data_IF_875064206841
#
_entry.id   IF_875064206841
#
_cell.length_a   1.000
_cell.length_b   1.000
_cell.length_c   1.000
_cell.angle_alpha   90.00
_cell.angle_beta   90.00
_cell.angle_gamma   90.00
#
_symmetry.space_group_name_H-M   'P 1'
#
loop_
_entity.id
_entity.type
_entity.pdbx_description
1 polymer ?
#
# COMPACT_ATOMS: atom_id res chain seq x y z
N UNK A 1 -8.29 17.11 7.54
CA UNK A 1 -8.69 18.23 8.62
C UNK A 1 -7.91 18.14 9.86
N UNK A 2 -7.33 17.49 10.29
CA UNK A 2 -6.60 17.29 11.80
C UNK A 2 -5.21 17.46 11.26
N UNK A 3 -4.34 17.41 10.39
CA UNK A 3 -3.22 17.35 10.15
C UNK A 3 -2.91 18.41 9.86
N UNK A 4 -3.31 19.40 8.64
CA UNK A 4 -3.18 21.31 8.95
C UNK A 4 -3.10 21.59 10.37
N UNK A 5 -4.34 21.20 11.35
CA UNK A 5 -4.21 22.11 12.77
C UNK A 5 -3.37 21.72 13.20
N UNK A 6 -2.34 20.23 13.20
CA UNK A 6 -1.21 20.02 14.36
C UNK A 6 -0.33 20.41 13.63
N UNK A 7 0.11 20.31 12.37
CA UNK A 7 1.50 20.84 11.34
C UNK A 7 1.62 21.92 10.61
N UNK A 8 0.32 22.80 10.48
CA UNK A 8 0.28 23.69 9.74
C UNK A 8 -0.85 24.92 10.18
N UNK A 9 -0.49 25.34 11.87
CA UNK A 9 -1.16 26.25 12.70
C UNK A 9 -1.24 27.23 11.94
N UNK A 10 -0.51 28.07 11.32
CA UNK A 10 -0.21 29.27 10.91
C UNK A 10 -0.75 29.41 8.97
N UNK A 11 -1.14 28.57 8.39
CA UNK A 11 -1.54 28.04 7.38
C UNK A 11 -2.79 28.37 7.30
N UNK A 12 -3.68 29.05 6.63
CA UNK A 12 -4.98 29.31 5.86
C UNK A 12 -5.36 28.52 5.09
N UNK A 13 -6.95 28.48 4.73
CA UNK A 13 -7.33 26.72 4.48
C UNK A 13 -7.21 26.65 3.14
N UNK A 14 -7.03 28.28 2.37
CA UNK A 14 -6.70 28.32 1.04
C UNK A 14 -5.48 29.31 0.23
N UNK A 15 -4.30 28.68 1.41
CA UNK A 15 -2.80 29.72 1.24
C UNK A 15 -1.77 28.95 0.04
N UNK A 16 -1.46 29.54 -0.84
CA UNK A 16 -0.86 29.11 -2.19
C UNK A 16 0.84 28.53 -1.71
N UNK A 17 0.85 28.52 -0.17
CA UNK A 17 2.25 28.08 0.43
C UNK A 17 2.06 26.62 0.56
N UNK A 18 3.41 26.25 -0.34
CA UNK A 18 3.64 24.41 0.31
C UNK A 18 3.32 24.06 1.13
N UNK A 19 2.26 22.93 1.28
CA UNK A 19 2.01 21.41 2.50
C UNK A 19 3.20 20.84 2.75
N UNK A 20 4.05 20.47 1.49
CA UNK A 20 5.12 19.86 2.05
C UNK A 20 6.68 20.14 1.75
N UNK A 21 7.31 20.68 3.04
CA UNK A 21 8.33 21.74 2.19
C UNK A 21 9.45 21.75 3.50
N UNK A 22 10.56 22.24 2.78
CA UNK A 22 12.02 22.42 3.48
C UNK A 22 12.19 23.09 3.72
N UNK A 23 12.83 23.69 4.88
CA UNK A 23 13.74 25.06 5.37
C UNK A 23 14.83 24.63 4.96
N UNK A 24 15.06 25.77 4.07
CA UNK A 24 17.23 26.25 4.13
C UNK A 24 16.94 27.73 3.80
N UNK A 25 18.08 28.34 4.65
CA UNK A 25 18.22 29.65 5.17
C UNK A 25 17.64 30.62 5.59
N UNK A 26 15.98 30.23 6.32
CA UNK A 26 15.05 30.41 6.69
C UNK A 26 14.01 30.86 5.17
N UNK A 27 13.98 30.16 4.26
CA UNK A 27 13.29 29.88 3.22
C UNK A 27 12.82 28.94 3.03
N UNK A 28 11.62 28.74 2.95
CA UNK A 28 10.77 27.61 2.65
C UNK A 28 11.02 26.45 1.33
N UNK A 29 11.30 26.03 0.55
CA UNK A 29 11.15 25.23 -1.15
C UNK A 29 10.34 23.97 -0.79
N UNK A 30 9.55 24.08 -1.81
CA UNK A 30 8.85 22.57 -2.28
C UNK A 30 9.78 21.28 -1.97
N UNK A 31 8.78 20.29 -0.99
CA UNK A 31 9.91 19.28 -0.80
C UNK A 31 9.97 18.40 -2.04
N UNK A 32 11.39 18.07 -1.88
CA UNK A 32 11.52 17.26 -3.42
C UNK A 32 11.24 15.59 -2.63
N UNK A 33 10.83 14.39 -4.14
CA UNK A 33 11.08 13.59 -4.13
C UNK A 33 11.98 12.89 -3.10
N UNK A 34 13.29 13.23 -3.43
CA UNK A 34 14.59 12.82 -2.82
C UNK A 34 14.34 13.03 -1.18
N UNK A 35 13.92 14.35 -1.12
CA UNK A 35 13.68 14.74 0.42
C UNK A 35 12.74 13.90 1.06
N UNK A 36 11.48 13.48 0.98
CA UNK A 36 10.95 12.52 1.08
C UNK A 36 11.35 10.92 1.41
N UNK A 37 12.12 10.45 0.14
CA UNK A 37 12.87 9.55 0.70
C UNK A 37 13.91 9.54 1.44
N UNK A 38 14.71 10.51 2.04
CA UNK A 38 15.39 10.01 3.11
C UNK A 38 14.94 10.98 4.15
N UNK A 39 13.52 11.59 4.50
CA UNK A 39 12.85 11.56 5.56
C UNK A 39 12.49 9.92 5.79
N UNK A 40 11.59 9.56 4.72
CA UNK A 40 11.25 7.80 4.89
C UNK A 40 11.98 6.98 5.71
N UNK A 41 13.84 7.01 5.33
CA UNK A 41 14.56 5.84 5.80
C UNK A 41 14.91 6.50 6.72
N UNK A 42 15.22 7.54 7.15
CA UNK A 42 15.74 8.03 8.82
C UNK A 42 14.83 7.55 9.65
N UNK A 43 13.28 7.72 9.26
CA UNK A 43 11.97 7.39 10.40
C UNK A 43 12.22 5.71 10.21
N UNK A 44 12.39 5.37 9.08
CA UNK A 44 12.40 4.05 8.92
C UNK A 44 13.09 3.38 10.52
N UNK A 45 14.36 3.93 10.10
CA UNK A 45 16.32 3.55 11.21
C UNK A 45 15.34 3.65 12.75
N UNK A 46 14.71 4.41 12.65
CA UNK A 46 14.43 5.04 14.38
C UNK A 46 12.88 4.27 14.46
N UNK A 47 12.12 3.93 13.57
CA UNK A 47 11.24 3.36 13.90
C UNK A 47 11.54 1.74 14.41
N UNK A 48 12.34 1.00 13.59
CA UNK A 48 13.07 -0.20 13.74
C UNK A 48 13.50 -0.46 15.12
N UNK A 49 14.15 0.91 15.82
CA UNK A 49 14.64 0.48 17.25
C UNK A 49 13.67 0.37 18.73
N UNK A 50 12.33 1.17 18.04
CA UNK A 50 11.04 0.60 18.85
C UNK A 50 10.63 -1.06 18.09
N UNK A 51 10.45 -1.15 17.01
CA UNK A 51 9.87 -2.62 16.55
C UNK A 51 10.37 -3.17 15.58
N UNK A 52 10.98 -4.22 15.79
CA UNK A 52 12.16 -5.14 14.86
C UNK A 52 11.37 -5.58 13.43
N UNK A 53 10.01 -5.92 13.51
CA UNK A 53 9.17 -6.24 12.33
C UNK A 53 9.51 -4.80 11.47
N UNK A 54 9.87 -3.59 11.68
CA UNK A 54 9.91 -2.95 10.92
C UNK A 54 10.60 -3.35 9.56
N UNK A 55 10.77 -3.24 7.97
CA UNK A 55 11.64 -3.39 7.20
C UNK A 55 13.34 -2.68 6.75
N UNK A 56 14.24 -3.35 6.46
CA UNK A 56 15.44 -2.40 6.81
C UNK A 56 15.04 -1.59 5.33
N UNK A 57 14.61 -1.51 4.24
CA UNK A 57 14.93 -0.87 3.41
C UNK A 57 13.18 0.08 2.79
N UNK A 58 12.72 0.85 4.06
CA UNK A 58 12.27 1.88 4.08
C UNK A 58 11.56 3.18 3.30
N UNK A 59 11.13 2.93 2.29
CA UNK A 59 11.12 3.86 1.48
C UNK A 59 9.41 4.18 0.76
N UNK A 60 9.29 5.57 0.32
CA UNK A 60 8.16 5.81 -0.64
C UNK A 60 7.18 4.53 -1.46
N UNK A 61 8.09 4.20 -1.97
CA UNK A 61 7.44 2.67 -2.74
C UNK A 61 6.76 2.01 -1.97
N UNK A 62 7.36 1.46 -1.10
CA UNK A 62 7.00 0.39 -0.18
C UNK A 62 5.91 0.61 0.59
N UNK A 63 5.71 1.65 1.32
CA UNK A 63 4.26 2.49 1.74
C UNK A 63 2.87 2.31 0.95
N UNK A 64 3.31 2.38 -0.75
CA UNK A 64 2.26 2.28 -1.50
C UNK A 64 1.97 1.13 -1.85
N UNK A 65 3.13 0.26 -2.22
CA UNK A 65 2.65 -1.23 -2.07
C UNK A 65 1.88 -2.07 -0.84
N UNK A 66 1.85 -1.75 0.34
CA UNK A 66 2.07 -2.21 1.53
C UNK A 66 0.13 -1.58 1.47
N UNK A 67 0.21 -0.52 1.30
CA UNK A 67 -1.22 -0.12 1.07
C UNK A 67 -2.69 -0.52 0.30
N UNK A 68 -1.72 -0.48 -1.42
CA UNK A 68 -2.02 -1.24 -2.24
C UNK A 68 -2.76 -2.72 -1.51
N UNK A 69 -2.10 -3.43 -1.12
CA UNK A 69 -2.54 -4.52 -0.72
C UNK A 69 -3.19 -5.36 0.04
N UNK A 70 -2.97 -4.01 1.35
CA UNK A 70 -4.51 -3.72 2.58
C UNK A 70 -5.67 -3.48 1.81
N UNK A 71 -5.46 -2.48 1.02
CA UNK A 71 -6.73 -2.56 -0.03
C UNK A 71 -7.68 -3.81 -0.61
N UNK A 72 -6.85 -4.25 -1.21
CA UNK A 72 -6.90 -5.84 -1.96
C UNK A 72 -7.39 -6.90 -1.26
N UNK A 73 -6.47 -6.95 0.09
CA UNK A 73 -7.33 -8.07 1.07
C UNK A 73 -8.81 -7.80 1.52
N UNK A 74 -8.68 -6.22 1.64
CA UNK A 74 -9.90 -6.13 2.06
C UNK A 74 -11.28 -5.84 1.47
N UNK A 75 -10.81 -6.63 0.17
CA UNK A 75 -11.95 -7.38 -0.94
C UNK A 75 -12.19 -5.68 -1.93
N UNK A 76 -11.24 -4.95 -2.13
CA UNK A 76 -11.56 -3.64 -3.01
C UNK A 76 -11.05 -3.97 -4.22
N UNK A 77 -11.58 -3.58 -5.39
CA UNK A 77 -11.59 -4.31 -6.55
C UNK A 77 -9.89 -3.42 -7.27
N UNK A 78 -8.99 -4.14 -8.05
CA UNK A 78 -7.95 -3.87 -7.94
C UNK A 78 -8.01 -2.24 -8.96
N UNK A 79 -9.28 -3.03 -9.87
CA UNK A 79 -9.00 -1.14 -10.96
C UNK A 79 -9.47 0.08 -10.21
N UNK A 80 -10.03 -0.37 -8.94
CA UNK A 80 -10.34 1.10 -8.23
C UNK A 80 -9.60 1.64 -7.61
N UNK A 81 -8.21 0.45 -6.69
CA UNK A 81 -7.18 0.52 -6.36
C UNK A 81 -5.74 1.50 -7.16
N UNK A 82 -6.05 0.57 -8.39
CA UNK A 82 -5.34 1.48 -9.32
C UNK A 82 -5.55 2.91 -10.01
N UNK A 83 -6.95 3.14 -10.06
CA UNK A 83 -6.78 4.33 -9.99
C UNK A 83 -6.39 5.40 -9.17
N UNK A 84 -7.59 4.84 -7.49
CA UNK A 84 -6.79 5.70 -6.19
C UNK A 84 -5.79 6.09 -6.10
N UNK A 85 -4.01 5.36 -6.56
CA UNK A 85 -3.00 5.02 -6.84
C UNK A 85 -2.49 6.02 -7.73
N UNK A 86 -3.30 6.52 -9.05
CA UNK A 86 -2.64 7.16 -9.81
C UNK A 86 -1.51 6.71 -10.61
N UNK A 87 -2.01 4.90 -10.91
CA UNK A 87 -0.94 4.40 -11.98
C UNK A 87 -1.42 4.85 -13.39
N UNK A 88 -0.31 5.29 -13.92
CA UNK A 88 -0.42 5.24 -15.45
C UNK A 88 -0.43 3.75 -16.06
N UNK A 89 0.14 2.90 -15.53
CA UNK A 89 0.49 1.79 -16.09
C UNK A 89 0.05 0.52 -14.72
N UNK A 90 -0.85 -0.53 -15.85
CA UNK A 90 -1.58 -1.00 -14.95
C UNK A 90 -0.85 -2.50 -15.02
N UNK A 91 0.34 -2.68 -15.51
CA UNK A 91 1.43 -3.59 -15.26
C UNK A 91 1.75 -4.03 -13.45
N UNK A 92 1.91 -2.72 -13.19
CA UNK A 92 2.36 -2.53 -11.20
C UNK A 92 1.23 -2.79 -10.70
N UNK A 93 -0.40 -3.08 -11.43
CA UNK A 93 -1.22 -3.45 -10.26
C UNK A 93 -2.03 -5.00 -10.93
N UNK A 94 -1.16 -5.56 -11.74
CA UNK A 94 -1.26 -7.02 -12.20
C UNK A 94 -0.82 -7.66 -11.50
N UNK A 95 0.39 -7.22 -10.57
CA UNK A 95 1.07 -8.30 -9.82
C UNK A 95 0.32 -8.23 -8.39
N UNK A 96 -0.82 -7.98 -8.33
CA UNK A 96 -1.37 -8.13 -7.34
C UNK A 96 -2.72 -8.95 -7.55
N UNK A 97 -3.26 -9.07 -9.15
CA UNK A 97 -3.96 -10.10 -9.57
C UNK A 97 -3.57 -11.48 -9.27
N UNK A 98 -2.18 -11.56 -9.25
CA UNK A 98 -1.66 -13.04 -9.00
C UNK A 98 -1.42 -13.42 -7.56
N UNK A 99 -1.25 -12.73 -6.66
CA UNK A 99 -1.19 -12.49 -5.30
C UNK A 99 -2.21 -13.14 -4.38
N UNK A 100 -3.59 -13.35 -4.66
CA UNK A 100 -4.54 -13.73 -3.88
C UNK A 100 -5.79 -15.07 -4.36
N UNK A 101 -4.97 -15.96 -4.34
CA UNK A 101 -6.05 -17.13 -4.62
C UNK A 101 -7.34 -17.10 -3.29
N UNK A 102 -7.23 -16.89 -2.45
CA UNK A 102 -8.25 -16.53 -1.60
C UNK A 102 -9.15 -15.80 -1.55
N UNK A 103 -8.84 -14.63 -2.42
CA UNK A 103 -10.00 -13.89 -2.29
C UNK A 103 -10.33 -14.57 -3.78
N UNK A 104 -10.23 -15.36 -4.95
CA UNK A 104 -10.25 -16.09 -5.72
C UNK A 104 -11.46 -17.14 -5.34
N UNK A 105 -10.78 -17.76 -4.32
CA UNK A 105 -11.46 -18.94 -3.67
C UNK A 105 -12.72 -18.53 -3.45
N UNK A 106 -12.88 -17.04 -2.37
CA UNK A 106 -14.19 -16.58 -1.67
C UNK A 106 -15.09 -16.39 -2.86
N UNK A 107 -14.61 -15.53 -4.00
CA UNK A 107 -14.93 -15.29 -5.39
C UNK A 107 -15.80 -16.19 -6.34
N UNK A 108 -15.78 -17.51 -6.24
CA UNK A 108 -15.60 -19.01 -6.28
C UNK A 108 -16.32 -19.41 -5.73
N UNK A 109 -16.36 -19.66 -4.32
CA UNK A 109 -17.59 -19.70 -3.22
C UNK A 109 -18.91 -18.95 -3.63
N UNK A 110 -18.61 -17.66 -3.68
CA UNK A 110 -20.04 -16.69 -4.06
C UNK A 110 -20.60 -16.75 -4.87
N UNK A 111 -20.34 -17.23 -5.61
CA UNK A 111 -20.68 -17.89 -7.44
C UNK A 111 -21.04 -19.14 -7.92
N UNK A 112 -20.33 -19.70 -7.09
CA UNK A 112 -21.04 -21.30 -7.51
C UNK A 112 -21.88 -21.76 -6.33
N UNK A 113 -23.39 -21.77 -6.56
CA UNK A 113 -24.51 -22.70 -6.06
C UNK A 113 -24.27 -23.99 -5.41
N UNK A 114 -24.62 -24.18 -3.88
CA UNK A 114 -24.16 -25.18 -3.34
C UNK A 114 -24.71 -26.46 -3.36
N UNK A 115 -25.23 -26.63 -4.50
CA UNK A 115 -26.23 -27.68 -5.44
C UNK A 115 -25.36 -27.66 -6.40
N UNK A 116 -24.21 -27.47 -6.76
CA UNK A 116 -23.44 -27.38 -8.03
C UNK A 116 -22.80 -28.47 -8.20
N UNK A 117 -22.40 -29.37 -9.36
CA UNK A 117 -21.27 -30.35 -9.21
C UNK A 117 -19.96 -29.81 -9.23
N UNK A 118 -19.99 -28.69 -9.88
CA UNK A 118 -18.38 -27.88 -9.85
C UNK A 118 -17.98 -27.65 -8.69
N UNK A 119 -18.85 -27.98 -7.28
CA UNK A 119 -18.43 -28.00 -5.92
C UNK A 119 -16.97 -28.27 -5.83
N UNK A 120 -17.23 -29.83 -6.09
CA UNK A 120 -16.26 -30.61 -6.03
C UNK A 120 -14.72 -30.82 -6.56
N UNK A 121 -14.79 -29.99 -7.92
CA UNK A 121 -13.34 -29.33 -8.02
C UNK A 121 -13.12 -27.85 -7.59
N UNK A 122 -13.92 -27.06 -6.78
CA UNK A 122 -12.92 -26.11 -6.16
C UNK A 122 -11.98 -26.73 -5.00
N UNK A 123 -11.17 -27.17 -5.34
CA UNK A 123 -9.84 -27.80 -4.63
C UNK A 123 -9.55 -26.56 -3.57
N UNK A 124 -9.88 -26.16 -2.62
CA UNK A 124 -9.91 -24.61 -1.51
C UNK A 124 -8.23 -25.21 -0.87
N UNK A 125 -7.57 -25.92 -1.27
CA UNK A 125 -6.46 -26.32 -0.79
C UNK A 125 -5.11 -25.70 -1.64
N UNK A 126 -5.25 -25.23 -2.98
CA UNK A 126 -5.03 -25.30 -4.28
C UNK A 126 -4.89 -23.76 -4.02
N UNK A 127 -5.54 -22.99 -3.47
CA UNK A 127 -5.87 -21.69 -2.81
C UNK A 127 -5.45 -20.93 -1.49
N UNK A 128 -4.81 -21.99 -0.47
CA UNK A 128 -4.49 -21.79 0.63
C UNK A 128 -2.41 -20.97 0.40
N UNK A 129 -2.22 -19.64 -0.01
CA UNK A 129 -1.30 -18.53 -0.05
C UNK A 129 -1.39 -18.76 1.77
N UNK A 130 -0.85 -19.19 2.23
CA UNK A 130 -0.38 -19.11 3.73
C UNK A 130 0.90 -18.77 3.66
N UNK A 131 1.53 -18.37 2.29
CA UNK A 131 2.77 -18.28 1.96
C UNK A 131 3.17 -16.76 2.62
N UNK A 132 3.40 -16.54 3.99
CA UNK A 132 3.58 -15.23 4.22
C UNK A 132 5.01 -14.61 3.51
N UNK A 133 5.68 -15.73 2.57
CA UNK A 133 7.34 -15.10 2.22
C UNK A 133 6.61 -14.53 0.98
N UNK A 134 5.24 -15.03 -0.03
CA UNK A 134 4.74 -14.40 -1.10
C UNK A 134 4.17 -12.94 -0.91
N UNK A 135 3.73 -12.53 0.20
CA UNK A 135 3.13 -11.62 0.66
C UNK A 135 4.20 -10.84 1.69
N UNK A 136 5.57 -10.97 1.68
CA UNK A 136 6.30 -10.19 1.98
C UNK A 136 7.09 -9.75 0.56
N UNK A 137 6.82 -10.67 -0.01
CA UNK A 137 7.38 -10.21 -1.78
C UNK A 137 6.88 -9.22 -2.36
N UNK A 138 5.20 -9.11 -2.29
CA UNK A 138 4.58 -8.79 -2.95
C UNK A 138 4.56 -7.23 -2.24
N UNK A 139 4.49 -6.95 -0.77
CA UNK A 139 4.55 -5.78 -0.56
C UNK A 139 6.13 -5.32 -0.68
N UNK A 140 7.04 -6.07 -1.07
CA UNK A 140 8.14 -5.06 -1.80
C UNK A 140 9.49 -5.51 -0.35
N UNK A 141 9.58 -6.27 0.58
CA UNK A 141 9.85 -7.00 1.37
C UNK A 141 10.86 -8.37 1.05
N UNK A 142 11.79 -8.08 0.77
CA UNK A 142 12.84 -8.97 0.70
C UNK A 142 12.75 -10.13 2.11
#
# INVERSE_FOLDING_TARGET
KKYLTLFHQELKPLSDQYLFYVTRNQIRKRMTEDNVRKLVAKYGVQARKICKEVPENVHPHLFRHSWAMILYQNGVDLTLISQWLGHSNLETTLIYAHADTELKRKALEKAVPVDSPLKVHLNAERYNISDEELLKRLCGLK
#
